data_IF_185148993757
#
_entry.id   IF_185148993757
#
_cell.length_a   1.000
_cell.length_b   1.000
_cell.length_c   1.000
_cell.angle_alpha   90.00
_cell.angle_beta   90.00
_cell.angle_gamma   90.00
#
_symmetry.space_group_name_H-M   'P 1'
#
loop_
_entity.id
_entity.type
_entity.pdbx_description
1 polymer ?
#
# COMPACT_ATOMS: atom_id res chain seq x y z
N UNK A 1 -16.78 -29.26 4.53
CA UNK A 1 -16.20 -28.28 5.67
C UNK A 1 -17.96 -28.16 6.95
N UNK A 2 -18.03 -28.35 8.05
CA UNK A 2 -18.48 -28.30 8.72
C UNK A 2 -18.64 -27.37 9.88
N UNK A 3 -19.73 -26.39 9.90
CA UNK A 3 -19.80 -25.23 10.85
C UNK A 3 -19.24 -24.78 12.19
N UNK A 4 -19.34 -26.48 12.82
CA UNK A 4 -18.13 -26.53 14.32
C UNK A 4 -16.40 -26.66 13.94
N UNK A 5 -16.46 -27.27 13.09
CA UNK A 5 -14.88 -27.52 12.40
C UNK A 5 -14.21 -26.10 12.01
N UNK A 6 -15.21 -24.98 11.84
CA UNK A 6 -14.46 -23.49 11.16
C UNK A 6 -13.62 -22.89 12.35
N UNK A 7 -12.19 -22.63 12.77
CA UNK A 7 -10.94 -22.11 13.58
C UNK A 7 -10.60 -21.00 12.80
N UNK A 8 -10.30 -19.96 13.42
CA UNK A 8 -9.66 -18.52 12.73
C UNK A 8 -8.44 -18.95 12.55
N UNK A 9 -7.59 -18.53 11.79
CA UNK A 9 -6.02 -18.60 11.78
C UNK A 9 -5.25 -18.57 12.74
N UNK A 10 -4.32 -19.78 12.81
CA UNK A 10 -3.37 -19.36 14.52
C UNK A 10 -2.43 -18.18 14.56
N UNK A 11 -2.54 -17.41 15.44
CA UNK A 11 -2.20 -16.02 15.81
C UNK A 11 -3.41 -14.98 15.41
N UNK A 12 -4.58 -15.26 14.55
CA UNK A 12 -5.21 -14.18 13.98
C UNK A 12 -6.52 -13.94 15.38
N UNK A 13 -6.66 -14.72 16.50
CA UNK A 13 -6.87 -14.31 17.43
C UNK A 13 -6.00 -14.12 18.83
N UNK A 14 -6.36 -13.15 19.67
CA UNK A 14 -5.63 -12.98 20.72
C UNK A 14 -6.67 -12.86 22.15
N UNK A 15 -6.52 -12.81 23.32
CA UNK A 15 -7.76 -12.74 24.36
C UNK A 15 -7.64 -11.34 24.61
N UNK A 16 -8.73 -10.83 24.90
CA UNK A 16 -9.22 -8.97 25.29
C UNK A 16 -8.28 -8.72 26.55
N UNK A 17 -7.79 -7.65 26.44
CA UNK A 17 -7.06 -7.05 27.55
C UNK A 17 -7.79 -6.27 28.27
N UNK A 18 -7.84 -7.01 29.96
CA UNK A 18 -8.79 -6.28 30.30
C UNK A 18 -8.10 -5.30 31.69
N UNK A 19 -7.60 -3.85 31.95
CA UNK A 19 -7.16 -3.24 32.31
C UNK A 19 -8.32 -2.80 33.71
N UNK A 20 -7.09 -2.64 34.55
CA UNK A 20 -8.18 -2.14 36.01
C UNK A 20 -8.87 -3.39 36.77
N UNK A 21 -8.23 -4.61 36.53
CA UNK A 21 -9.08 -5.89 36.99
C UNK A 21 -7.79 -6.26 38.28
N UNK A 22 -7.37 -5.92 38.90
CA UNK A 22 -6.23 -6.16 40.22
C UNK A 22 -5.02 -6.32 40.25
N UNK A 23 -4.30 -6.30 41.28
CA UNK A 23 -2.84 -6.08 40.56
C UNK A 23 -1.96 -7.23 40.18
N UNK A 24 -2.48 -8.32 40.72
CA UNK A 24 -2.12 -9.74 40.21
C UNK A 24 -2.10 -9.42 38.76
N UNK A 25 -2.93 -8.90 37.93
CA UNK A 25 -3.01 -8.88 36.36
C UNK A 25 -1.88 -8.21 36.06
N UNK A 26 -1.33 -7.42 36.93
CA UNK A 26 0.26 -5.84 36.37
C UNK A 26 -0.64 -4.91 35.55
N UNK A 27 -2.06 -5.11 35.53
CA UNK A 27 -3.01 -3.96 34.29
C UNK A 27 -3.95 -3.01 35.77
N UNK A 28 -3.76 -3.58 36.88
CA UNK A 28 -4.51 -2.77 37.87
C UNK A 28 -4.06 -1.62 38.28
N UNK A 29 -4.91 -1.03 39.78
CA UNK A 29 -4.63 0.51 40.37
C UNK A 29 -5.31 1.25 39.25
N UNK A 30 -4.12 2.40 38.68
CA UNK A 30 -4.71 3.34 37.86
C UNK A 30 -5.17 2.91 36.29
N UNK A 31 -5.16 1.63 36.05
CA UNK A 31 -5.49 0.96 34.44
C UNK A 31 -4.79 1.74 33.73
N UNK A 32 -3.10 1.39 33.96
CA UNK A 32 -1.72 1.54 33.50
C UNK A 32 -1.65 3.19 32.84
N UNK A 33 -2.49 4.04 33.34
CA UNK A 33 -2.44 5.51 33.01
C UNK A 33 -1.54 6.23 33.83
N UNK A 34 -1.31 5.89 35.49
CA UNK A 34 -0.39 6.61 35.98
C UNK A 34 -1.61 7.47 37.10
N UNK A 35 -0.96 8.20 37.80
CA UNK A 35 -1.82 9.49 38.81
C UNK A 35 -2.11 10.90 37.95
N UNK A 36 -1.33 11.28 37.73
CA UNK A 36 -1.55 12.59 37.41
C UNK A 36 -1.28 12.82 36.26
N UNK A 37 -1.32 14.01 35.53
CA UNK A 37 -1.25 14.76 33.68
C UNK A 37 -1.96 14.14 32.59
N UNK A 38 -2.05 14.95 31.78
CA UNK A 38 -2.93 14.87 30.80
C UNK A 38 -3.71 13.26 30.23
N UNK A 39 -1.85 12.66 30.03
CA UNK A 39 -2.24 11.75 29.68
C UNK A 39 -3.14 10.91 30.58
N UNK A 40 -3.14 10.46 31.68
CA UNK A 40 -4.09 10.17 32.48
C UNK A 40 -5.79 10.47 32.30
N UNK A 41 -6.01 11.25 31.87
CA UNK A 41 -7.18 12.03 31.83
C UNK A 41 -7.82 11.31 30.20
N UNK A 42 -9.44 11.10 30.76
CA UNK A 42 -10.17 11.17 29.51
C UNK A 42 -10.14 12.00 28.52
N UNK A 43 -10.11 11.40 27.10
CA UNK A 43 -10.37 12.60 25.90
C UNK A 43 -8.52 12.75 25.82
N UNK A 44 -7.90 12.50 26.62
CA UNK A 44 -6.43 13.00 26.31
C UNK A 44 -5.78 11.92 24.54
N UNK A 45 -5.54 13.23 24.18
CA UNK A 45 -4.77 12.86 22.38
C UNK A 45 -3.07 12.96 22.37
N UNK A 46 -2.41 12.62 21.79
CA UNK A 46 -0.79 12.89 21.82
C UNK A 46 -0.85 13.95 20.64
N UNK A 47 -0.31 14.97 21.04
CA UNK A 47 0.22 16.54 20.40
C UNK A 47 0.65 15.99 19.27
N UNK A 48 0.84 16.11 18.15
CA UNK A 48 1.81 15.70 17.21
C UNK A 48 2.60 16.86 17.03
N UNK A 49 4.17 16.21 17.07
CA UNK A 49 5.32 17.49 17.10
C UNK A 49 5.13 18.82 18.29
N UNK A 50 4.89 17.86 19.51
CA UNK A 50 4.83 19.41 20.62
C UNK A 50 6.19 18.59 21.42
N UNK A 51 7.06 19.39 21.51
CA UNK A 51 8.45 19.86 21.78
C UNK A 51 8.42 20.33 23.69
N UNK A 52 7.51 19.60 24.56
CA UNK A 52 7.49 20.30 25.19
C UNK A 52 7.15 21.59 25.88
N UNK A 53 7.24 22.54 24.90
CA UNK A 53 7.16 23.80 25.05
C UNK A 53 8.04 24.53 24.13
N UNK A 54 8.85 23.83 23.80
CA UNK A 54 10.02 24.28 22.76
C UNK A 54 9.62 24.38 21.79
N UNK A 55 9.75 25.55 20.76
CA UNK A 55 9.25 25.59 19.30
C UNK A 55 9.66 24.54 18.72
N UNK A 56 8.42 23.53 18.38
CA UNK A 56 9.10 22.54 17.11
C UNK A 56 9.72 22.57 16.34
N UNK A 57 10.03 21.66 15.44
CA UNK A 57 11.30 21.47 14.34
C UNK A 57 10.54 22.00 13.41
N UNK A 58 9.59 21.50 13.04
CA UNK A 58 8.95 22.16 12.22
C UNK A 58 8.23 23.87 11.54
N UNK A 59 8.38 24.37 12.34
CA UNK A 59 8.80 25.80 12.50
C UNK A 59 9.86 26.54 13.32
N UNK A 60 10.63 25.65 13.37
CA UNK A 60 12.46 26.44 13.28
C UNK A 60 12.75 26.04 11.82
N UNK A 61 12.82 25.50 11.15
CA UNK A 61 13.14 25.23 10.05
C UNK A 61 12.41 26.01 8.73
N UNK A 62 13.34 26.29 7.90
CA UNK A 62 12.43 27.58 7.06
C UNK A 62 11.23 26.56 5.45
N UNK A 63 10.17 27.34 5.26
CA UNK A 63 9.40 26.50 4.13
C UNK A 63 10.02 26.20 3.09
N UNK A 64 10.61 24.66 2.52
CA UNK A 64 10.75 24.46 1.08
C UNK A 64 9.74 23.81 -0.18
N UNK A 65 9.96 23.97 -0.93
CA UNK A 65 9.68 22.81 -2.44
C UNK A 65 7.80 23.75 -2.46
N UNK A 66 7.41 23.09 -3.15
CA UNK A 66 5.99 23.49 -3.61
C UNK A 66 5.24 21.84 -3.91
N UNK A 67 3.45 21.86 -4.15
CA UNK A 67 3.11 20.69 -4.49
C UNK A 67 2.84 21.35 -6.11
N UNK A 68 3.35 20.56 -7.39
CA UNK A 68 2.81 21.08 -8.41
C UNK A 68 1.13 20.79 -8.97
N UNK A 69 0.64 21.51 -8.81
CA UNK A 69 -1.01 21.28 -9.29
C UNK A 69 -1.05 20.53 -10.55
N UNK A 70 -0.32 20.83 -11.76
CA UNK A 70 -0.22 19.87 -13.04
C UNK A 70 0.76 18.44 -12.50
N UNK A 71 1.01 18.10 -11.35
CA UNK A 71 1.51 16.46 -11.42
C UNK A 71 0.61 15.67 -11.22
N UNK A 72 1.19 14.74 -13.23
CA UNK A 72 0.67 13.92 -13.41
C UNK A 72 1.24 12.13 -12.86
N UNK A 73 0.00 11.97 -11.88
CA UNK A 73 0.07 10.27 -11.34
C UNK A 73 0.27 8.95 -12.53
N UNK A 74 0.94 8.44 -12.36
CA UNK A 74 0.83 7.24 -13.03
C UNK A 74 0.39 5.91 -12.09
N UNK A 75 -0.09 5.00 -12.01
CA UNK A 75 -0.71 3.62 -11.80
C UNK A 75 0.58 2.81 -12.47
N UNK A 76 1.58 2.09 -11.53
CA UNK A 76 2.91 1.64 -11.92
C UNK A 76 2.58 -0.12 -12.15
N UNK A 77 2.73 -0.65 -12.98
CA UNK A 77 2.48 -1.81 -13.16
C UNK A 77 3.93 -2.72 -13.96
N UNK A 78 4.52 -3.85 -13.36
CA UNK A 78 5.84 -4.02 -13.32
C UNK A 78 5.64 -4.93 -14.53
N UNK A 79 6.59 -5.59 -15.38
CA UNK A 79 7.31 -6.81 -16.13
C UNK A 79 6.51 -8.21 -15.26
N UNK A 80 6.98 -8.16 -14.07
CA UNK A 80 6.45 -9.52 -13.73
C UNK A 80 5.19 -9.94 -13.68
N UNK A 81 4.54 -8.47 -12.74
CA UNK A 81 2.93 -8.88 -12.50
C UNK A 81 2.08 -9.07 -14.26
N UNK A 82 2.96 -8.63 -14.81
CA UNK A 82 2.15 -9.02 -17.05
C UNK A 82 2.47 -10.12 -17.10
N UNK A 83 3.69 -10.97 -16.90
CA UNK A 83 4.05 -12.31 -17.15
C UNK A 83 2.80 -13.19 -16.17
N UNK A 84 2.85 -12.95 -14.61
CA UNK A 84 1.78 -13.83 -14.12
C UNK A 84 0.30 -13.53 -14.58
N UNK A 85 -0.24 -12.15 -15.38
CA UNK A 85 -1.19 -12.24 -15.87
C UNK A 85 -1.73 -12.91 -17.04
N UNK A 86 -0.44 -13.01 -18.05
CA UNK A 86 -0.47 -14.21 -18.93
C UNK A 86 -0.50 -15.43 -18.97
N UNK A 87 0.29 -15.78 -18.04
CA UNK A 87 0.68 -17.47 -17.75
C UNK A 87 -1.39 -17.90 -17.00
N UNK A 88 -1.35 -16.82 -16.18
CA UNK A 88 -2.61 -17.04 -15.17
C UNK A 88 -4.16 -17.29 -16.47
N UNK A 89 -4.25 -16.14 -17.34
CA UNK A 89 -5.60 -16.01 -18.28
C UNK A 89 -5.25 -16.18 -19.97
N UNK A 90 -3.76 -16.51 -19.89
CA UNK A 90 -3.21 -17.23 -21.45
C UNK A 90 -3.85 -15.82 -22.18
N UNK A 91 -3.84 -14.96 -22.07
CA UNK A 91 -3.89 -13.67 -22.37
C UNK A 91 -2.55 -13.02 -23.43
N UNK A 92 -2.89 -13.24 -24.83
CA UNK A 92 -1.62 -12.54 -25.93
C UNK A 92 -2.04 -11.11 -25.82
N UNK A 93 -2.75 -10.02 -25.51
CA UNK A 93 -3.30 -9.06 -25.62
C UNK A 93 -2.87 -8.55 -24.40
N UNK A 94 -2.69 -7.64 -23.13
CA UNK A 94 -2.85 -7.35 -22.36
C UNK A 94 -3.57 -5.51 -22.71
N UNK A 95 -4.81 -5.41 -21.88
CA UNK A 95 -5.27 -3.92 -22.28
C UNK A 95 -5.39 -3.36 -20.63
N UNK A 96 -5.78 -2.05 -20.85
CA UNK A 96 -6.13 -1.38 -19.28
C UNK A 96 -7.51 -1.97 -19.07
N UNK A 97 -8.27 -2.69 -19.60
CA UNK A 97 -9.34 -2.50 -19.28
C UNK A 97 -9.17 -4.36 -18.67
N UNK A 98 -8.08 -4.97 -19.00
CA UNK A 98 -8.06 -6.77 -18.43
C UNK A 98 -7.43 -6.51 -17.14
N UNK A 99 -6.47 -5.02 -17.14
CA UNK A 99 -5.66 -5.09 -16.05
C UNK A 99 -6.66 -4.32 -14.83
N UNK A 100 -8.06 -4.12 -15.15
CA UNK A 100 -8.72 -3.44 -14.18
C UNK A 100 -9.87 -4.93 -13.74
N UNK A 101 -9.94 -5.96 -14.81
CA UNK A 101 -10.66 -7.15 -14.68
C UNK A 101 -9.81 -7.95 -13.27
N UNK A 102 -8.83 -8.01 -13.88
CA UNK A 102 -7.55 -8.70 -12.95
C UNK A 102 -7.56 -7.98 -11.54
N UNK A 103 -7.76 -6.54 -11.19
CA UNK A 103 -8.10 -6.04 -9.45
C UNK A 103 -6.67 -5.25 -9.62
N UNK A 104 -6.07 -5.21 -10.82
CA UNK A 104 -4.54 -5.28 -10.71
C UNK A 104 -4.56 -2.86 -10.57
N UNK A 105 -5.70 -2.51 -11.15
CA UNK A 105 -5.80 -1.25 -11.14
C UNK A 105 -7.31 -1.08 -10.81
N UNK A 106 -7.84 0.36 -10.70
CA UNK A 106 -8.87 0.77 -10.66
C UNK A 106 -9.97 1.15 -11.86
N UNK A 107 -8.49 1.97 -13.34
CA UNK A 107 -8.81 2.75 -14.31
C UNK A 107 -9.30 4.41 -14.00
N UNK A 108 -9.38 4.53 -12.68
CA UNK A 108 -9.65 5.85 -12.86
C UNK A 108 -7.91 6.72 -13.11
N UNK A 109 -6.83 5.75 -12.66
CA UNK A 109 -5.80 6.76 -13.17
C UNK A 109 -4.96 6.15 -14.06
N UNK A 110 -3.99 6.88 -15.44
CA UNK A 110 -3.37 6.56 -16.37
C UNK A 110 -2.22 5.23 -15.53
N UNK A 111 -2.16 4.51 -16.52
CA UNK A 111 -1.00 3.24 -16.37
C UNK A 111 0.08 3.64 -17.00
N UNK A 112 1.06 3.24 -15.94
CA UNK A 112 2.75 3.25 -16.65
C UNK A 112 3.14 1.94 -16.16
N UNK A 113 4.17 1.49 -17.60
CA UNK A 113 4.45 -0.20 -17.47
C UNK A 113 5.84 0.25 -17.07
N UNK A 114 6.31 -0.66 -16.21
CA UNK A 114 7.89 -0.18 -15.60
C UNK A 114 8.36 -1.58 -15.82
N UNK A 115 9.74 -1.51 -15.87
CA UNK A 115 10.56 -2.27 -16.46
C UNK A 115 11.29 -3.74 -15.21
N UNK A 116 10.60 -3.89 -14.41
CA UNK A 116 10.88 -4.37 -12.86
C UNK A 116 10.45 -6.02 -13.36
N UNK A 117 11.36 -6.83 -13.22
CA UNK A 117 10.95 -8.47 -13.28
C UNK A 117 11.62 -8.85 -14.82
N UNK A 118 10.96 -10.10 -15.09
CA UNK A 118 11.92 -10.47 -15.98
C UNK A 118 9.95 -11.28 -17.32
N UNK A 119 9.92 -11.12 -18.53
CA UNK A 119 9.01 -11.15 -19.02
C UNK A 119 9.18 -12.52 -19.75
N UNK A 120 8.91 -13.56 -20.14
CA UNK A 120 8.87 -14.47 -21.12
C UNK A 120 7.70 -14.86 -22.19
N UNK A 121 6.41 -14.12 -21.49
CA UNK A 121 5.44 -14.97 -22.75
C UNK A 121 5.30 -13.54 -23.56
N UNK A 122 5.09 -13.43 -24.81
CA UNK A 122 4.95 -12.73 -25.86
C UNK A 122 3.44 -12.34 -25.69
N UNK A 123 3.34 -11.07 -25.43
CA UNK A 123 1.96 -10.10 -24.97
C UNK A 123 2.23 -8.74 -25.64
N UNK A 124 1.40 -8.35 -26.63
CA UNK A 124 1.26 -7.09 -27.12
C UNK A 124 0.56 -6.07 -25.86
N UNK A 125 1.07 -5.18 -25.10
CA UNK A 125 0.55 -4.75 -24.12
C UNK A 125 -0.05 -3.19 -24.41
N UNK A 126 -0.70 -2.75 -24.00
CA UNK A 126 -1.82 -1.39 -24.32
C UNK A 126 -1.71 -0.40 -22.81
N UNK A 127 -1.03 0.33 -22.99
CA UNK A 127 -1.03 1.24 -21.78
C UNK A 127 -0.61 3.14 -22.22
N UNK A 128 -1.11 3.86 -20.79
CA UNK A 128 -0.43 5.48 -21.67
C UNK A 128 0.55 5.43 -21.06
N UNK A 129 1.82 5.18 -20.77
CA UNK A 129 3.09 5.00 -20.86
C UNK A 129 3.43 4.02 -20.43
N UNK A 130 5.26 3.99 -21.24
CA UNK A 130 5.88 3.06 -20.68
C UNK A 130 7.79 3.83 -20.02
N UNK A 131 8.10 2.90 -19.37
CA UNK A 131 9.28 3.21 -19.32
C UNK A 131 10.39 2.68 -20.42
N UNK A 132 11.95 3.17 -20.78
CA UNK A 132 12.66 2.34 -21.61
C UNK A 132 12.84 1.42 -22.02
N UNK A 133 13.15 0.85 -20.42
CA UNK A 133 13.80 -0.78 -20.16
C UNK A 133 12.13 -1.64 -20.56
N UNK A 134 10.99 -1.22 -19.94
CA UNK A 134 9.89 -2.29 -20.30
C UNK A 134 9.41 -1.64 -22.08
N UNK A 135 9.54 -0.79 -22.15
CA UNK A 135 9.44 -1.21 -23.50
C UNK A 135 10.64 -2.22 -24.63
N UNK A 136 12.05 -1.81 -24.30
CA UNK A 136 13.10 -2.42 -24.79
C UNK A 136 12.62 -4.55 -24.80
N UNK A 137 12.41 -4.45 -23.31
CA UNK A 137 12.15 -6.35 -22.99
C UNK A 137 10.63 -6.60 -23.68
N UNK A 138 9.89 -5.71 -23.11
CA UNK A 138 8.44 -6.34 -24.29
C UNK A 138 9.11 -6.73 -25.72
N UNK A 139 9.60 -5.71 -26.44
CA UNK A 139 10.07 -5.64 -27.73
C UNK A 139 10.84 -6.73 -28.10
N UNK A 140 12.17 -6.99 -27.47
CA UNK A 140 13.08 -8.27 -27.14
C UNK A 140 12.32 -9.47 -27.08
N UNK A 141 11.40 -10.06 -26.74
CA UNK A 141 10.35 -10.76 -26.39
C UNK A 141 9.21 -11.29 -27.61
N UNK A 142 9.25 -10.26 -28.36
CA UNK A 142 8.77 -9.89 -30.04
C UNK A 142 7.03 -9.83 -30.09
N UNK A 143 6.96 -9.09 -28.78
CA UNK A 143 5.51 -8.52 -28.20
C UNK A 143 5.79 -6.87 -28.34
N UNK A 144 4.57 -6.60 -28.44
CA UNK A 144 4.47 -4.73 -29.35
C UNK A 144 3.91 -4.04 -27.62
N UNK A 145 4.10 -2.86 -27.68
CA UNK A 145 4.03 -2.16 -26.86
C UNK A 145 3.21 -0.26 -27.44
N UNK A 146 2.18 -0.27 -26.97
CA UNK A 146 1.01 0.33 -27.77
C UNK A 146 0.66 1.44 -26.68
N UNK A 147 0.87 3.11 -27.28
CA UNK A 147 0.87 3.87 -26.26
C UNK A 147 -0.69 4.57 -26.73
N UNK A 148 -2.17 4.73 -25.53
CA UNK A 148 -2.78 4.96 -25.39
C UNK A 148 -2.65 6.50 -25.73
#
# INVERSE_FOLDING_TARGET
>A
MKLHTLKPAAGSTHSERRIGRGPGSGLGGTSTRGHKGAKARSGYKRKIGFEGGQMPLQRRVPKTGFKNINHKEFFAVNLSTLQTLAEEKGLAKITVAELVAAGLTNGKMPVKVLGNGELKAKVDVEANAFSKTAEEAIKAVGGNATII
#
